data_IF_794144773536
#
_entry.id   IF_794144773536
#
_cell.length_a   1.000
_cell.length_b   1.000
_cell.length_c   1.000
_cell.angle_alpha   90.00
_cell.angle_beta   90.00
_cell.angle_gamma   90.00
#
_symmetry.space_group_name_H-M   'P 1'
#
loop_
_entity.id
_entity.type
_entity.pdbx_description
1 polymer ?
#
# COMPACT_ATOMS: atom_id res chain seq x y z
N UNK A 1 9.70 3.43 -75.35
CA UNK A 1 9.17 2.56 -76.63
C UNK A 1 7.53 2.27 -76.04
N UNK A 2 6.67 2.02 -76.88
CA UNK A 2 5.13 2.16 -76.45
C UNK A 2 5.17 3.68 -76.03
N UNK A 3 3.89 4.71 -76.22
CA UNK A 3 2.83 4.40 -76.76
C UNK A 3 1.83 3.47 -76.15
N UNK A 4 0.40 3.57 -76.23
CA UNK A 4 -0.56 4.57 -77.20
C UNK A 4 -1.72 5.30 -75.99
N UNK A 5 -2.08 6.26 -76.19
CA UNK A 5 -3.38 6.82 -76.01
C UNK A 5 -4.69 6.55 -74.61
N UNK A 6 -4.95 7.43 -74.13
CA UNK A 6 -6.27 8.02 -74.32
C UNK A 6 -7.81 7.67 -74.44
N UNK A 7 -9.36 7.96 -74.03
CA UNK A 7 -9.36 9.73 -74.46
C UNK A 7 -10.35 10.03 -73.08
N UNK A 8 -11.03 11.12 -72.92
CA UNK A 8 -12.25 11.47 -72.55
C UNK A 8 -13.33 10.25 -72.42
N UNK A 9 -14.50 11.17 -71.00
CA UNK A 9 -15.14 12.41 -70.66
C UNK A 9 -16.72 11.82 -70.56
N UNK A 10 -17.24 12.62 -70.22
CA UNK A 10 -17.78 13.67 -69.52
C UNK A 10 -19.15 14.21 -69.12
N UNK A 11 -19.56 14.77 -68.27
CA UNK A 11 -20.69 16.08 -67.79
C UNK A 11 -22.27 15.35 -67.64
N UNK A 12 -22.50 14.96 -66.59
CA UNK A 12 -24.10 15.66 -65.75
C UNK A 12 -25.35 14.39 -65.68
N UNK A 13 -26.74 14.62 -65.18
CA UNK A 13 -26.99 15.72 -64.62
C UNK A 13 -28.67 15.30 -63.95
N UNK A 14 -28.89 16.18 -63.12
CA UNK A 14 -30.08 15.89 -62.34
C UNK A 14 -31.27 14.40 -62.07
N UNK A 15 -32.01 14.57 -61.06
CA UNK A 15 -33.10 14.83 -60.93
C UNK A 15 -33.35 14.70 -59.27
N UNK A 16 -34.74 15.48 -59.03
CA UNK A 16 -35.60 15.28 -58.25
C UNK A 16 -36.64 15.28 -58.50
N UNK A 17 -37.84 14.73 -58.18
CA UNK A 17 -39.32 15.41 -56.96
C UNK A 17 -39.25 14.72 -55.58
N UNK A 18 -40.14 15.03 -54.40
CA UNK A 18 -41.18 15.74 -54.36
C UNK A 18 -42.27 15.26 -54.60
N UNK A 19 -43.11 15.22 -53.88
CA UNK A 19 -44.08 15.93 -52.57
C UNK A 19 -45.69 15.70 -52.26
N UNK A 20 -45.81 15.67 -51.49
CA UNK A 20 -46.12 16.76 -49.98
C UNK A 20 -46.92 16.49 -49.05
N UNK A 21 -46.87 16.97 -48.02
CA UNK A 21 -47.78 17.35 -47.10
C UNK A 21 -49.12 16.60 -46.09
N UNK A 22 -49.31 17.19 -44.68
CA UNK A 22 -50.59 16.80 -43.86
C UNK A 22 -50.08 16.24 -42.67
N UNK A 23 -50.64 16.79 -41.73
CA UNK A 23 -50.88 18.04 -40.85
C UNK A 23 -52.54 17.96 -40.16
N UNK A 24 -52.23 18.22 -39.03
CA UNK A 24 -53.67 18.41 -37.75
C UNK A 24 -54.16 17.45 -37.79
N UNK A 25 -54.92 16.91 -36.45
CA UNK A 25 -54.97 18.00 -35.60
C UNK A 25 -55.00 17.07 -34.03
N UNK A 26 -54.27 18.14 -32.85
CA UNK A 26 -55.58 18.70 -32.00
C UNK A 26 -56.27 17.21 -30.96
N UNK A 27 -56.08 16.99 -29.85
CA UNK A 27 -56.76 16.31 -28.92
C UNK A 27 -56.79 17.15 -27.61
N UNK A 28 -57.73 17.35 -26.98
CA UNK A 28 -57.49 17.90 -25.02
C UNK A 28 -58.24 16.95 -24.22
N UNK A 29 -57.22 16.71 -23.00
CA UNK A 29 -57.89 15.93 -22.09
C UNK A 29 -57.74 16.16 -20.66
N UNK A 30 -57.71 16.80 -19.94
CA UNK A 30 -57.93 17.13 -18.77
C UNK A 30 -58.70 16.36 -17.61
N UNK A 31 -58.26 15.42 -17.15
CA UNK A 31 -59.13 14.58 -15.51
C UNK A 31 -57.77 14.59 -14.79
N UNK A 32 -58.56 14.99 -13.18
CA UNK A 32 -57.51 14.14 -12.22
C UNK A 32 -58.81 13.11 -12.04
N UNK A 33 -58.29 12.13 -11.09
CA UNK A 33 -58.96 11.70 -10.03
C UNK A 33 -57.72 10.57 -8.85
N UNK A 34 -57.83 11.06 -8.01
CA UNK A 34 -56.95 10.19 -7.19
C UNK A 34 -56.78 9.06 -6.65
N UNK A 35 -55.59 8.17 -6.37
CA UNK A 35 -55.54 7.38 -5.25
C UNK A 35 -53.92 6.85 -5.09
N UNK A 36 -54.03 6.54 -3.74
CA UNK A 36 -52.90 6.75 -3.30
C UNK A 36 -52.18 4.92 -2.52
N UNK A 37 -50.94 4.42 -2.89
CA UNK A 37 -50.32 3.43 -2.30
C UNK A 37 -48.75 3.03 -2.61
N UNK A 38 -47.97 2.40 -1.41
CA UNK A 38 -47.15 1.84 -2.23
C UNK A 38 -45.37 2.38 -1.69
N UNK A 39 -45.20 3.46 -1.98
CA UNK A 39 -43.66 4.47 -2.74
C UNK A 39 -42.52 3.92 -1.26
N UNK A 40 -42.24 2.71 -0.93
CA UNK A 40 -41.21 2.74 0.31
C UNK A 40 -39.94 3.66 -0.81
N UNK A 41 -39.16 3.99 0.47
CA UNK A 41 -38.25 4.53 -0.20
C UNK A 41 -37.24 3.74 0.12
N UNK A 42 -36.01 3.90 -0.09
CA UNK A 42 -34.68 2.50 0.44
C UNK A 42 -34.35 3.03 2.08
N UNK A 43 -33.76 2.31 2.84
CA UNK A 43 -33.59 2.53 4.38
C UNK A 43 -31.97 2.96 3.75
N UNK A 44 -31.20 4.24 4.56
CA UNK A 44 -30.11 3.92 5.00
C UNK A 44 -29.59 3.21 5.91
N UNK A 45 -28.79 2.47 5.59
CA UNK A 45 -27.71 1.60 5.94
C UNK A 45 -26.52 2.16 7.05
N UNK A 46 -27.66 1.69 8.33
CA UNK A 46 -26.82 2.03 9.45
C UNK A 46 -25.06 1.79 9.88
N UNK A 47 -24.36 2.52 9.19
CA UNK A 47 -22.72 1.91 9.29
C UNK A 47 -22.32 1.35 10.86
N UNK A 48 -21.76 0.34 11.14
CA UNK A 48 -21.95 -0.49 12.11
C UNK A 48 -20.98 0.32 12.98
N UNK A 49 -21.35 1.07 14.44
CA UNK A 49 -20.20 1.81 14.68
C UNK A 49 -19.46 1.08 15.95
N UNK A 50 -19.71 -0.27 16.49
CA UNK A 50 -19.10 -0.90 16.83
C UNK A 50 -17.64 -1.04 16.93
N UNK A 51 -16.98 -1.13 16.03
CA UNK A 51 -15.34 -0.36 15.68
C UNK A 51 -14.64 0.71 16.11
N UNK A 52 -15.42 1.83 16.07
CA UNK A 52 -15.04 3.06 16.85
C UNK A 52 -15.72 2.71 17.86
N UNK A 53 -16.35 2.14 18.71
CA UNK A 53 -16.90 2.14 19.97
C UNK A 53 -15.57 1.79 20.67
N UNK A 54 -15.27 0.56 20.11
CA UNK A 54 -14.11 -0.53 20.60
C UNK A 54 -12.84 0.37 20.30
N UNK A 55 -12.46 1.42 19.68
CA UNK A 55 -10.81 2.19 20.08
C UNK A 55 -11.16 3.27 20.64
N UNK A 56 -12.45 4.02 21.05
CA UNK A 56 -11.79 4.94 21.97
C UNK A 56 -12.38 4.19 23.40
N UNK A 57 -12.70 2.93 23.80
CA UNK A 57 -12.91 2.28 25.24
C UNK A 57 -11.27 1.70 25.28
N UNK A 58 -10.22 1.70 24.70
CA UNK A 58 -9.30 1.54 25.00
C UNK A 58 -8.43 3.03 25.43
N UNK A 59 -8.66 3.72 24.32
CA UNK A 59 -7.87 4.76 24.50
C UNK A 59 -8.94 5.72 25.71
N UNK A 60 -9.64 5.32 26.46
CA UNK A 60 -10.28 5.79 27.34
C UNK A 60 -9.62 5.05 28.89
N UNK A 61 -9.67 3.49 28.77
CA UNK A 61 -9.10 3.29 29.95
C UNK A 61 -7.42 3.36 30.19
N UNK A 62 -6.54 3.89 28.98
CA UNK A 62 -5.07 4.29 29.27
C UNK A 62 -5.34 5.64 29.81
N UNK A 63 -6.14 6.22 29.80
CA UNK A 63 -5.73 8.11 30.30
C UNK A 63 -6.45 7.65 31.71
N UNK A 64 -7.20 7.30 32.16
CA UNK A 64 -8.01 6.76 33.39
C UNK A 64 -6.77 5.87 34.29
N UNK A 65 -5.54 5.43 33.97
CA UNK A 65 -4.20 4.94 34.58
C UNK A 65 -3.21 5.77 34.54
N UNK A 66 -3.46 7.12 33.90
CA UNK A 66 -1.98 7.86 34.24
C UNK A 66 -2.78 9.47 35.56
N UNK A 67 -3.96 9.25 35.57
CA UNK A 67 -4.20 10.22 36.17
C UNK A 67 -4.69 9.66 37.99
N UNK A 68 -3.38 8.84 38.03
CA UNK A 68 -3.53 7.99 39.00
C UNK A 68 -2.18 8.08 39.86
N UNK A 69 -1.11 8.80 39.55
CA UNK A 69 0.40 8.89 40.10
C UNK A 69 0.63 10.15 40.38
N UNK A 70 0.37 11.15 40.68
CA UNK A 70 1.19 12.61 41.00
C UNK A 70 0.55 12.81 42.19
N UNK A 71 1.86 13.00 43.07
CA UNK A 71 1.34 13.98 44.46
C UNK A 71 3.59 14.34 44.83
N UNK A 72 3.95 15.00 45.41
CA UNK A 72 5.25 14.86 45.47
C UNK A 72 6.10 14.57 46.86
N UNK A 73 7.02 14.19 47.21
CA UNK A 73 8.08 14.45 48.53
C UNK A 73 9.81 14.18 47.99
N UNK A 74 10.21 14.91 49.00
CA UNK A 74 11.54 14.69 49.45
C UNK A 74 12.37 14.00 49.59
N UNK A 75 13.52 13.71 49.18
CA UNK A 75 14.89 12.69 49.88
C UNK A 75 14.79 12.70 51.01
N UNK A 76 14.79 11.42 51.44
CA UNK A 76 16.20 10.92 53.04
C UNK A 76 16.62 9.92 52.89
N UNK A 77 18.14 10.06 53.02
CA UNK A 77 19.02 8.73 52.94
C UNK A 77 18.54 8.11 54.24
N UNK A 78 19.27 7.05 54.77
CA UNK A 78 20.05 6.32 55.11
C UNK A 78 20.35 4.73 55.20
N UNK A 79 22.03 4.19 55.49
CA UNK A 79 22.43 3.37 55.99
C UNK A 79 22.39 2.21 55.17
N UNK A 80 23.74 1.58 54.43
CA UNK A 80 23.94 0.11 54.16
C UNK A 80 23.13 -0.56 55.61
N UNK A 81 23.25 -1.60 55.08
CA UNK A 81 23.41 -3.02 55.45
C UNK A 81 23.74 -4.10 54.72
N UNK A 82 25.34 -4.66 54.60
CA UNK A 82 25.13 -5.30 53.99
C UNK A 82 25.09 -6.72 54.14
N UNK A 83 24.59 -7.75 53.50
CA UNK A 83 24.66 -9.28 53.46
C UNK A 83 25.53 -10.12 52.11
N UNK A 84 26.23 -10.68 51.76
CA UNK A 84 27.01 -10.84 50.65
C UNK A 84 26.63 -12.42 50.98
N UNK A 85 25.76 -12.48 49.37
CA UNK A 85 25.51 -13.87 49.43
C UNK A 85 25.61 -13.94 47.56
N UNK A 86 26.95 -14.24 47.26
CA UNK A 86 27.07 -14.41 46.25
C UNK A 86 26.60 -15.00 44.98
N UNK A 87 26.20 -14.88 44.12
CA UNK A 87 26.08 -15.65 43.00
C UNK A 87 26.20 -14.81 41.45
N UNK A 88 27.71 -15.56 40.80
CA UNK A 88 28.13 -15.13 39.89
C UNK A 88 27.92 -15.85 38.59
N UNK A 89 26.31 -15.07 38.11
CA UNK A 89 25.90 -15.06 36.48
C UNK A 89 26.84 -14.35 35.90
N UNK A 90 27.08 -14.88 34.85
CA UNK A 90 28.46 -14.57 33.93
C UNK A 90 27.70 -13.30 32.68
N UNK A 91 28.38 -12.23 32.91
CA UNK A 91 28.03 -11.14 31.68
C UNK A 91 29.43 -11.19 30.59
N UNK A 92 30.46 -12.53 30.72
CA UNK A 92 31.35 -12.90 29.81
C UNK A 92 31.15 -13.60 28.62
N UNK A 93 30.15 -12.94 28.00
CA UNK A 93 30.07 -13.75 26.66
C UNK A 93 29.87 -12.67 25.47
N UNK A 94 28.95 -12.03 25.59
CA UNK A 94 27.99 -11.21 24.74
C UNK A 94 29.07 -10.11 24.00
N UNK A 95 30.28 -9.75 24.78
CA UNK A 95 30.92 -8.56 23.51
C UNK A 95 31.36 -9.00 22.14
N UNK A 96 31.95 -10.74 22.33
CA UNK A 96 33.13 -11.31 21.36
C UNK A 96 32.25 -11.52 20.36
N UNK A 97 31.60 -11.55 19.81
CA UNK A 97 30.45 -12.13 18.38
C UNK A 97 30.44 -10.60 18.11
N UNK A 98 29.88 -9.48 18.54
CA UNK A 98 29.34 -7.93 17.91
C UNK A 98 31.53 -7.58 17.28
N UNK A 99 33.00 -7.90 18.14
CA UNK A 99 33.71 -7.57 17.93
C UNK A 99 33.96 -8.82 16.21
N UNK A 100 33.34 -9.25 16.20
CA UNK A 100 33.47 -10.27 15.32
C UNK A 100 33.08 -9.92 13.95
N UNK A 101 32.23 -9.18 14.05
CA UNK A 101 31.60 -8.64 12.13
C UNK A 101 31.88 -7.52 11.65
N UNK A 102 32.82 -8.35 10.60
CA UNK A 102 32.78 -8.01 9.43
C UNK A 102 32.55 -6.63 8.76
N UNK A 103 31.14 -7.03 8.75
CA UNK A 103 30.47 -6.16 7.95
C UNK A 103 29.23 -5.26 8.71
N UNK A 104 28.84 -4.42 8.45
CA UNK A 104 27.82 -3.65 8.79
C UNK A 104 26.42 -4.23 8.78
N UNK A 105 25.94 -4.98 8.09
CA UNK A 105 25.24 -6.31 8.68
C UNK A 105 25.20 -6.93 9.75
N UNK A 106 26.70 -7.53 9.56
CA UNK A 106 26.77 -8.54 10.47
C UNK A 106 26.36 -7.98 12.21
N UNK A 107 27.35 -6.36 11.91
CA UNK A 107 27.40 -5.52 13.22
C UNK A 107 25.81 -5.33 14.12
N UNK A 108 24.87 -4.72 12.94
CA UNK A 108 23.44 -4.61 12.83
C UNK A 108 22.66 -5.85 13.83
N UNK A 109 22.89 -7.00 12.83
CA UNK A 109 22.32 -8.09 13.34
C UNK A 109 22.57 -8.52 14.52
N UNK A 110 23.77 -8.93 14.97
CA UNK A 110 24.31 -9.41 16.32
C UNK A 110 23.72 -8.38 17.57
N UNK A 111 23.60 -7.15 16.71
CA UNK A 111 23.04 -5.78 18.07
C UNK A 111 21.63 -6.39 17.78
N UNK A 112 20.58 -6.50 17.11
CA UNK A 112 19.56 -6.65 16.81
C UNK A 112 19.54 -7.85 17.70
N UNK A 113 19.86 -8.99 17.92
CA UNK A 113 20.05 -10.35 18.46
C UNK A 113 20.01 -10.16 20.09
N UNK A 114 21.36 -9.21 20.35
CA UNK A 114 21.86 -8.89 21.48
C UNK A 114 20.87 -8.09 22.45
N UNK A 115 20.06 -6.90 21.75
CA UNK A 115 19.03 -6.63 22.43
C UNK A 115 17.84 -7.15 22.51
N UNK A 116 17.92 -8.49 22.00
CA UNK A 116 16.43 -9.24 22.66
C UNK A 116 15.77 -9.72 21.58
N UNK A 117 15.96 -9.54 20.10
CA UNK A 117 15.37 -9.94 18.78
C UNK A 117 13.79 -9.45 19.00
N UNK A 118 12.98 -10.41 18.44
CA UNK A 118 11.68 -10.34 17.83
C UNK A 118 10.84 -9.36 18.97
N UNK A 119 11.34 -10.18 20.35
CA UNK A 119 10.50 -9.35 21.63
C UNK A 119 10.68 -8.04 21.34
N UNK A 120 12.03 -7.24 21.40
CA UNK A 120 12.22 -6.18 21.67
C UNK A 120 11.74 -5.23 20.41
N UNK A 121 11.94 -5.98 19.45
CA UNK A 121 11.37 -5.40 17.89
C UNK A 121 10.46 -4.63 18.27
N UNK A 122 9.33 -5.95 18.68
CA UNK A 122 8.08 -5.63 18.56
C UNK A 122 7.64 -4.42 19.85
N UNK A 123 8.40 -4.63 21.18
CA UNK A 123 8.41 -3.67 22.35
C UNK A 123 8.75 -2.38 21.89
N UNK A 124 10.00 -2.08 21.19
CA UNK A 124 9.92 -0.97 20.43
C UNK A 124 8.97 -0.06 19.39
N UNK A 125 8.21 -0.98 18.81
CA UNK A 125 7.25 -0.48 17.73
C UNK A 125 6.04 -0.24 18.10
N UNK A 126 5.40 -1.08 19.58
CA UNK A 126 4.23 -0.81 20.01
C UNK A 126 4.38 0.50 20.99
N UNK A 127 5.89 0.81 21.71
CA UNK A 127 5.65 1.46 22.28
C UNK A 127 6.36 3.02 21.88
N UNK A 128 7.11 3.05 21.26
CA UNK A 128 8.10 4.40 20.32
C UNK A 128 7.50 4.70 19.02
N UNK A 129 6.35 4.03 18.42
CA UNK A 129 6.24 3.94 16.98
C UNK A 129 5.55 4.23 16.11
N UNK A 130 4.45 3.67 16.83
CA UNK A 130 3.26 3.01 16.64
C UNK A 130 2.39 4.29 16.62
N UNK A 131 2.55 4.78 17.58
CA UNK A 131 1.73 6.29 17.37
C UNK A 131 2.81 7.42 16.94
N UNK A 132 3.86 7.16 16.02
CA UNK A 132 4.60 8.30 15.55
C UNK A 132 3.39 8.87 14.09
N UNK A 133 3.78 10.44 14.01
CA UNK A 133 3.21 10.66 13.16
C UNK A 133 3.90 12.34 12.94
N UNK A 134 4.08 12.68 11.96
CA UNK A 134 4.99 14.13 11.78
C UNK A 134 4.47 15.35 12.00
N UNK A 135 4.98 15.78 13.54
CA UNK A 135 4.16 16.90 13.90
C UNK A 135 3.97 18.26 13.19
N UNK A 136 4.65 18.69 12.11
CA UNK A 136 3.77 19.86 11.24
C UNK A 136 3.13 19.42 9.79
N UNK A 137 3.04 18.06 9.69
CA UNK A 137 2.40 17.50 8.39
C UNK A 137 1.01 18.29 8.13
N UNK A 138 0.50 19.04 7.30
CA UNK A 138 -1.12 20.03 6.99
C UNK A 138 -1.66 18.09 6.09
N UNK A 139 -2.54 18.52 6.19
CA UNK A 139 -3.78 17.49 5.41
C UNK A 139 -4.58 17.87 4.98
N UNK A 140 -4.87 19.23 4.64
CA UNK A 140 -5.53 20.48 3.97
C UNK A 140 -6.34 19.67 3.12
N UNK A 141 -5.89 18.41 1.91
CA UNK A 141 -6.59 18.75 0.53
C UNK A 141 -6.95 17.20 1.25
N UNK A 142 -6.67 16.37 2.44
CA UNK A 142 -8.03 15.42 3.15
C UNK A 142 -8.64 15.64 3.27
N UNK A 143 -9.07 16.67 4.11
CA UNK A 143 -9.60 17.25 5.06
C UNK A 143 -10.38 18.09 4.53
N UNK A 144 -10.52 18.34 3.41
CA UNK A 144 -11.53 18.77 2.36
C UNK A 144 -12.66 17.85 1.94
N UNK A 145 -13.80 18.86 1.86
CA UNK A 145 -15.40 17.78 2.14
C UNK A 145 -15.66 17.67 0.34
N UNK A 146 -14.99 18.53 -0.18
CA UNK A 146 -14.82 17.66 -1.67
C UNK A 146 -13.97 16.84 -2.00
N UNK A 147 -13.59 16.71 -1.31
CA UNK A 147 -12.16 15.21 -1.84
C UNK A 147 -12.92 14.18 -0.41
N UNK A 148 -13.89 14.47 -0.06
CA UNK A 148 -14.15 12.97 1.75
C UNK A 148 -14.72 12.05 0.33
N UNK A 149 -15.55 11.75 -0.22
CA UNK A 149 -15.16 10.51 -1.52
C UNK A 149 -14.57 9.93 -2.04
N UNK A 150 -13.26 10.75 -2.45
CA UNK A 150 -12.37 9.92 -3.36
C UNK A 150 -11.62 9.21 -1.90
N UNK A 151 -11.43 9.53 -0.86
CA UNK A 151 -10.59 8.83 0.39
C UNK A 151 -11.59 7.46 1.08
N UNK A 152 -10.80 6.54 0.57
CA UNK A 152 -10.92 4.89 0.86
C UNK A 152 -11.39 4.61 2.19
N UNK A 153 -10.63 5.22 3.27
CA UNK A 153 -11.08 5.32 4.77
C UNK A 153 -10.54 6.42 5.21
N UNK A 154 -11.60 7.23 6.28
CA UNK A 154 -11.75 8.38 6.94
C UNK A 154 -10.04 8.89 8.09
N UNK A 155 -9.87 7.33 8.06
CA UNK A 155 -8.75 7.26 9.22
C UNK A 155 -6.90 7.21 8.40
N UNK A 156 -7.38 7.29 7.43
CA UNK A 156 -5.87 7.22 6.79
C UNK A 156 -5.68 8.25 5.91
N UNK A 157 -4.68 9.10 6.38
CA UNK A 157 -4.42 10.97 6.66
C UNK A 157 -3.63 10.95 5.09
N UNK A 158 -3.86 11.82 3.96
CA UNK A 158 -2.89 12.24 3.41
C UNK A 158 -2.11 13.50 3.55
N UNK A 159 -0.84 13.28 3.57
CA UNK A 159 0.15 14.29 3.60
C UNK A 159 -0.07 15.42 2.76
N UNK A 160 0.09 17.04 2.73
CA UNK A 160 -0.02 17.65 1.63
C UNK A 160 1.54 17.93 1.41
N UNK A 161 2.29 17.54 1.51
CA UNK A 161 3.81 18.23 1.32
C UNK A 161 4.09 17.06 0.24
N UNK A 162 3.64 15.85 0.54
CA UNK A 162 4.02 14.70 -0.85
C UNK A 162 2.83 13.75 -1.48
N UNK A 163 1.88 14.34 -1.22
CA UNK A 163 0.73 14.10 -1.82
C UNK A 163 1.20 14.48 -3.63
N UNK A 164 0.24 13.27 -4.54
CA UNK A 164 0.39 14.02 -6.01
C UNK A 164 -0.71 14.97 -5.79
N UNK A 165 -0.36 15.69 -7.15
CA UNK A 165 -1.54 16.88 -7.30
C UNK A 165 -1.32 16.91 -9.15
N UNK A 166 -2.85 16.28 -9.47
CA UNK A 166 -3.64 16.25 -10.99
C UNK A 166 -3.43 17.48 -11.75
N UNK A 167 -3.08 17.48 -12.77
CA UNK A 167 -3.32 18.64 -13.60
C UNK A 167 -4.50 18.59 -14.58
N UNK A 168 -4.79 17.44 -14.75
CA UNK A 168 -5.89 17.47 -15.87
C UNK A 168 -7.20 16.25 -15.18
N UNK A 169 -6.77 16.43 -14.14
CA UNK A 169 -8.17 15.33 -13.59
C UNK A 169 -9.42 15.94 -13.94
N UNK A 170 -10.46 15.24 -13.16
CA UNK A 170 -11.93 14.77 -13.93
C UNK A 170 -12.42 16.20 -13.25
N UNK A 171 -13.21 16.65 -13.98
CA UNK A 171 -13.95 17.55 -13.65
C UNK A 171 -13.16 18.89 -12.97
N UNK A 172 -11.52 19.05 -13.45
CA UNK A 172 -10.64 19.50 -12.58
C UNK A 172 -10.32 19.66 -11.45
N UNK A 173 -10.62 18.61 -10.78
CA UNK A 173 -9.95 18.04 -9.45
C UNK A 173 -8.89 17.84 -9.54
N UNK A 174 -7.70 18.60 -8.75
CA UNK A 174 -5.56 18.29 -8.56
C UNK A 174 -5.92 16.86 -7.42
N UNK A 175 -7.18 16.57 -6.92
CA UNK A 175 -6.68 15.79 -6.24
C UNK A 175 -6.33 14.05 -6.41
N UNK A 176 -5.86 12.97 -5.29
CA UNK A 176 -6.13 11.78 -5.75
C UNK A 176 -5.23 11.42 -4.61
N UNK A 177 -5.29 9.98 -3.89
CA UNK A 177 -4.81 9.83 -2.68
C UNK A 177 -3.53 8.90 -2.62
N UNK A 178 -2.52 9.59 -3.19
CA UNK A 178 -1.50 8.92 -3.50
C UNK A 178 -0.17 9.88 -3.04
N UNK A 179 0.88 9.45 -2.96
CA UNK A 179 1.89 9.98 -2.45
C UNK A 179 3.00 9.71 -2.96
N UNK A 180 4.09 10.82 -3.39
CA UNK A 180 5.03 10.38 -3.90
C UNK A 180 6.16 10.37 -2.79
N UNK A 181 6.72 8.84 -3.22
CA UNK A 181 7.67 8.02 -1.90
C UNK A 181 9.43 8.36 -2.66
N UNK A 182 9.99 8.88 -1.95
CA UNK A 182 11.75 8.45 -2.21
C UNK A 182 11.96 7.34 -1.22
N UNK A 183 13.44 6.77 -1.76
CA UNK A 183 14.11 5.53 -1.26
C UNK A 183 13.89 4.19 -2.52
N UNK A 184 14.02 4.41 -3.54
CA UNK A 184 14.59 4.03 -4.62
C UNK A 184 15.54 4.69 -5.80
N UNK A 185 15.83 4.33 -7.01
CA UNK A 185 16.52 4.68 -7.93
C UNK A 185 15.81 5.20 -9.14
N UNK A 186 14.56 4.88 -9.02
CA UNK A 186 13.17 5.74 -9.88
C UNK A 186 12.38 6.01 -9.13
N UNK A 187 11.66 7.06 -9.07
CA UNK A 187 10.49 7.32 -9.14
C UNK A 187 9.53 6.61 -8.15
N UNK A 188 8.77 6.85 -7.36
CA UNK A 188 7.65 6.06 -6.62
C UNK A 188 6.62 7.15 -6.07
N UNK A 189 5.60 6.38 -6.29
CA UNK A 189 4.45 6.69 -6.13
C UNK A 189 3.29 5.54 -4.85
N UNK A 190 3.28 6.06 -3.78
CA UNK A 190 2.67 4.48 -2.80
C UNK A 190 0.87 5.53 -2.47
N UNK A 191 0.25 4.81 -3.13
CA UNK A 191 -1.51 5.20 -2.91
C UNK A 191 -2.28 4.20 -2.90
N UNK A 192 -3.56 4.86 -2.73
CA UNK A 192 -4.49 3.81 -2.18
C UNK A 192 -5.05 2.64 -3.34
N UNK A 193 -5.67 1.71 -3.10
CA UNK A 193 -6.87 0.97 -4.17
C UNK A 193 -8.07 1.71 -4.60
N UNK A 194 -7.63 2.28 -5.52
CA UNK A 194 -9.11 3.33 -6.21
C UNK A 194 -10.47 2.59 -5.70
N UNK A 195 -11.63 3.47 -5.06
CA UNK A 195 -12.90 3.73 -4.94
C UNK A 195 -13.27 4.02 -6.35
N UNK A 196 -14.77 3.91 -6.73
CA UNK A 196 -15.19 3.56 -8.11
C UNK A 196 -15.10 5.13 -8.54
N UNK A 197 -15.28 6.14 -8.05
CA UNK A 197 -15.42 7.56 -8.17
C UNK A 197 -13.94 8.37 -8.22
N UNK A 198 -13.12 7.15 -7.90
CA UNK A 198 -11.60 8.02 -8.01
C UNK A 198 -10.90 6.74 -9.40
N UNK A 199 -11.35 5.89 -9.96
CA UNK A 199 -10.73 5.63 -11.06
C UNK A 199 -10.04 6.58 -12.40
N UNK A 200 -11.02 7.56 -12.64
CA UNK A 200 -10.49 8.09 -13.35
C UNK A 200 -8.95 9.20 -13.09
N UNK A 201 -9.33 9.66 -11.85
CA UNK A 201 -8.28 10.42 -11.34
C UNK A 201 -6.82 9.55 -10.89
N UNK A 202 -7.08 8.10 -10.95
CA UNK A 202 -6.11 7.15 -11.26
C UNK A 202 -5.25 7.01 -12.13
N UNK A 203 -6.13 6.57 -13.44
CA UNK A 203 -5.79 6.51 -14.66
C UNK A 203 -4.90 8.08 -15.02
N UNK A 204 -5.75 8.98 -14.72
CA UNK A 204 -4.59 10.50 -15.34
C UNK A 204 -3.62 10.72 -14.18
N UNK A 205 -3.50 9.87 -12.96
CA UNK A 205 -2.15 9.70 -12.22
C UNK A 205 -1.17 9.11 -12.96
N UNK A 206 -1.50 7.79 -13.11
CA UNK A 206 -1.08 7.14 -13.98
C UNK A 206 0.04 7.79 -15.27
N UNK A 207 -0.58 8.24 -16.29
CA UNK A 207 -0.41 8.84 -17.51
C UNK A 207 0.36 10.27 -17.21
N UNK A 208 0.04 10.94 -16.36
CA UNK A 208 0.82 12.48 -15.98
C UNK A 208 1.75 11.75 -15.25
N UNK A 209 2.24 11.12 -14.27
CA UNK A 209 3.45 10.78 -13.54
C UNK A 209 4.48 9.27 -14.55
N UNK A 210 3.97 8.79 -15.79
CA UNK A 210 4.82 8.01 -16.45
C UNK A 210 4.98 6.76 -15.60
N UNK A 211 3.14 6.52 -15.07
CA UNK A 211 3.59 4.97 -14.59
C UNK A 211 3.73 3.69 -15.14
N UNK A 212 4.97 3.98 -15.74
CA UNK A 212 4.99 2.57 -16.44
C UNK A 212 4.92 1.13 -16.19
N UNK A 213 5.29 1.07 -14.61
CA UNK A 213 4.65 -0.05 -13.46
C UNK A 213 3.79 0.22 -12.74
N UNK A 214 2.83 -0.70 -12.68
CA UNK A 214 2.03 -0.43 -11.32
C UNK A 214 2.02 -2.05 -10.94
N UNK A 215 1.89 -1.90 -9.52
CA UNK A 215 2.19 -2.86 -8.74
C UNK A 215 0.68 -2.77 -7.80
N UNK A 216 0.14 -4.06 -8.06
CA UNK A 216 -1.47 -4.11 -7.10
C UNK A 216 -1.02 -4.74 -6.09
N UNK A 217 -1.15 -4.92 -4.85
CA UNK A 217 -0.63 -5.46 -3.59
C UNK A 217 -2.25 -6.40 -2.67
N UNK A 218 -3.33 -6.23 -3.37
CA UNK A 218 -4.27 -6.55 -2.95
C UNK A 218 -5.39 -7.31 -3.94
N UNK A 219 -6.08 -8.69 -3.63
CA UNK A 219 -7.66 -8.62 -4.79
C UNK A 219 -8.27 -7.56 -4.40
N UNK A 220 -9.41 -7.14 -5.76
CA UNK A 220 -10.51 -6.31 -5.20
C UNK A 220 -11.72 -6.78 -4.28
N UNK A 221 -11.51 -7.67 -4.10
CA UNK A 221 -12.07 -8.48 -2.66
C UNK A 221 -11.73 -9.29 -1.83
N UNK A 222 -11.35 -8.89 -0.58
CA UNK A 222 -10.72 -9.64 0.69
C UNK A 222 -11.88 -10.00 1.85
N UNK A 223 -11.91 -11.41 2.00
CA UNK A 223 -12.66 -11.49 3.26
C UNK A 223 -13.96 -10.79 3.08
N UNK A 224 -14.94 -10.81 1.89
CA UNK A 224 -16.16 -10.39 1.45
C UNK A 224 -16.54 -8.76 1.40
N UNK A 225 -15.33 -8.34 1.60
CA UNK A 225 -15.04 -6.23 1.45
C UNK A 225 -14.24 -6.15 0.74
N UNK A 226 -15.00 -5.02 -0.09
CA UNK A 226 -14.21 -4.64 -1.37
C UNK A 226 -12.73 -3.79 -0.66
N UNK A 227 -11.77 -4.10 -1.56
CA UNK A 227 -10.48 -3.35 -0.90
C UNK A 227 -10.00 -2.56 -2.00
N UNK A 228 -10.29 -2.97 -3.94
CA UNK A 228 -10.01 -2.24 -4.77
C UNK A 228 -11.04 -2.10 -5.91
N UNK A 229 -12.09 -1.07 -6.29
CA UNK A 229 -12.61 -1.17 -7.32
C UNK A 229 -11.74 -1.72 -8.45
N UNK A 230 -12.72 -2.09 -9.61
CA UNK A 230 -11.98 -2.99 -10.76
C UNK A 230 -11.90 -1.85 -11.79
N UNK A 231 -10.47 -0.99 -11.42
CA UNK A 231 -10.38 -0.19 -12.68
C UNK A 231 -9.67 -0.90 -13.85
N UNK A 232 -9.09 -2.09 -14.27
CA UNK A 232 -8.59 -2.62 -15.23
C UNK A 232 -9.57 -2.52 -16.23
N UNK A 233 -9.77 -2.03 -17.72
CA UNK A 233 -10.54 -2.73 -18.63
C UNK A 233 -10.31 -3.70 -19.33
N UNK A 234 -11.26 -4.31 -20.05
CA UNK A 234 -11.31 -5.58 -20.54
C UNK A 234 -11.39 -5.45 -21.92
N UNK A 235 -12.32 -4.57 -22.29
CA UNK A 235 -12.65 -3.83 -23.45
C UNK A 235 -11.60 -2.20 -23.79
N UNK A 236 -11.39 -1.90 -24.85
CA UNK A 236 -10.61 -0.57 -25.17
C UNK A 236 -11.68 0.54 -24.33
N UNK A 237 -11.73 1.15 -23.50
CA UNK A 237 -12.02 2.16 -22.49
C UNK A 237 -11.67 3.24 -22.20
N UNK A 238 -12.47 4.42 -22.04
CA UNK A 238 -12.15 5.98 -21.74
C UNK A 238 -12.33 5.89 -19.67
N UNK A 239 -11.63 6.33 -19.62
CA UNK A 239 -11.74 7.02 -17.74
C UNK A 239 -11.15 8.34 -17.93
N UNK A 240 -12.41 9.39 -17.77
CA UNK A 240 -12.36 10.74 -17.40
C UNK A 240 -11.70 10.83 -18.95
N UNK A 241 -10.45 11.50 -19.05
CA UNK A 241 -10.17 11.97 -19.84
C UNK A 241 -8.89 10.92 -20.80
N UNK A 242 -8.69 9.87 -20.11
CA UNK A 242 -7.54 8.54 -20.19
C UNK A 242 -8.49 7.55 -21.09
N UNK A 243 -7.96 7.38 -22.35
CA UNK A 243 -8.17 6.00 -22.97
C UNK A 243 -7.21 4.96 -22.58
N UNK A 244 -7.59 3.64 -22.35
CA UNK A 244 -7.05 2.36 -21.82
C UNK A 244 -7.29 1.65 -22.53
N UNK A 245 -6.32 0.56 -23.19
CA UNK A 245 -6.69 -0.44 -23.60
C UNK A 245 -5.99 -1.88 -23.42
N UNK A 246 -5.99 -2.90 -23.66
CA UNK A 246 -5.36 -4.18 -23.00
C UNK A 246 -4.43 -4.81 -24.44
N UNK A 247 -3.02 -4.65 -24.15
CA UNK A 247 -1.93 -4.98 -25.06
C UNK A 247 -1.54 -6.50 -25.17
N UNK A 248 -1.77 -6.90 -23.92
CA UNK A 248 -1.30 -8.70 -23.58
C UNK A 248 -2.07 -8.51 -22.15
N UNK A 249 -3.13 -10.07 -22.31
CA UNK A 249 -4.14 -9.96 -21.37
C UNK A 249 -3.58 -10.55 -19.78
N UNK A 250 -4.44 -10.59 -19.01
CA UNK A 250 -3.33 -11.05 -17.71
C UNK A 250 -3.30 -12.83 -17.84
N UNK A 251 -2.47 -12.90 -17.24
CA UNK A 251 -1.60 -14.32 -16.91
C UNK A 251 -0.28 -14.51 -15.88
N UNK A 252 -0.88 -15.49 -15.29
CA UNK A 252 0.55 -16.10 -14.26
C UNK A 252 2.27 -15.77 -14.58
N UNK A 253 2.86 -15.86 -13.97
CA UNK A 253 4.55 -15.18 -14.52
C UNK A 253 4.71 -16.70 -14.34
N UNK A 254 5.72 -17.03 -15.07
CA UNK A 254 6.43 -18.27 -14.72
C UNK A 254 7.40 -18.44 -13.63
N UNK A 255 8.27 -16.97 -13.49
CA UNK A 255 9.14 -17.34 -12.09
C UNK A 255 8.06 -16.81 -10.75
N UNK A 256 7.20 -16.50 -10.70
CA UNK A 256 6.75 -16.21 -9.56
C UNK A 256 5.12 -16.65 -9.77
N UNK A 257 4.23 -17.64 -9.37
CA UNK A 257 2.89 -18.11 -9.70
C UNK A 257 2.23 -17.68 -8.62
N UNK A 258 2.63 -16.66 -7.77
CA UNK A 258 1.62 -15.91 -7.16
C UNK A 258 1.82 -13.53 -7.41
N UNK A 259 1.92 -14.05 -9.05
CA UNK A 259 2.35 -12.97 -9.97
C UNK A 259 1.55 -12.72 -10.77
N UNK A 260 0.60 -11.97 -11.38
CA UNK A 260 -0.39 -11.86 -12.31
C UNK A 260 0.26 -10.86 -13.61
N UNK A 261 0.58 -10.77 -14.66
CA UNK A 261 0.64 -9.37 -15.27
C UNK A 261 -0.20 -9.25 -16.09
N UNK A 262 -0.52 -7.97 -16.63
CA UNK A 262 -1.21 -7.47 -17.72
C UNK A 262 -0.45 -6.41 -18.31
N UNK A 263 -0.41 -6.42 -19.94
CA UNK A 263 0.37 -4.74 -20.68
C UNK A 263 -0.92 -4.58 -21.02
N UNK A 264 -1.32 -2.43 -20.71
CA UNK A 264 -2.08 -2.12 -21.09
C UNK A 264 -1.21 -0.54 -21.52
N UNK A 265 -1.98 -0.04 -22.05
CA UNK A 265 -1.50 1.11 -22.90
C UNK A 265 -2.75 2.47 -22.34
N UNK A 266 -2.38 3.40 -22.20
CA UNK A 266 -2.94 4.26 -21.86
C UNK A 266 -2.27 5.76 -22.25
N UNK A 267 -3.42 6.51 -22.62
CA UNK A 267 -2.82 8.04 -23.12
C UNK A 267 -3.97 8.84 -22.60
N UNK A 268 -3.48 10.14 -22.57
CA UNK A 268 -3.99 11.47 -22.88
C UNK A 268 -4.44 12.08 -23.52
N UNK A 269 -5.27 12.66 -24.67
CA UNK A 269 -5.39 13.71 -25.69
C UNK A 269 -4.32 14.29 -25.78
N UNK A 270 -3.62 14.37 -27.14
CA UNK A 270 -2.76 15.11 -27.50
C UNK A 270 -1.46 15.31 -26.37
N UNK A 271 -1.59 13.40 -25.32
CA UNK A 271 -0.02 13.53 -24.85
C UNK A 271 0.63 12.44 -25.38
N UNK A 272 2.01 11.82 -24.47
CA UNK A 272 2.32 10.85 -24.49
C UNK A 272 2.00 9.78 -24.28
N UNK A 273 1.73 8.51 -24.55
CA UNK A 273 1.54 6.90 -24.32
C UNK A 273 1.97 6.41 -23.76
N UNK A 274 1.47 6.33 -22.80
CA UNK A 274 2.48 5.49 -21.62
C UNK A 274 1.81 3.49 -21.31
N UNK A 275 2.71 3.14 -21.72
CA UNK A 275 2.97 1.37 -22.00
C UNK A 275 2.79 1.06 -20.41
N UNK A 276 1.85 0.61 -19.98
CA UNK A 276 2.08 0.22 -18.63
C UNK A 276 2.04 -1.29 -18.33
N UNK A 277 3.24 -1.81 -17.73
CA UNK A 277 3.25 -2.84 -16.86
C UNK A 277 2.44 -3.43 -15.69
N UNK A 278 1.48 -3.76 -15.30
CA UNK A 278 0.59 -3.85 -14.23
C UNK A 278 0.98 -5.47 -13.66
N UNK A 279 0.87 -5.75 -12.59
CA UNK A 279 1.66 -6.44 -11.31
C UNK A 279 0.73 -6.67 -10.55
N UNK A 280 -0.59 -7.60 -10.42
CA UNK A 280 -1.28 -7.86 -9.13
C UNK A 280 -0.60 -9.52 -8.46
N UNK A 281 -0.10 -8.63 -7.12
CA UNK A 281 0.41 -10.13 -6.15
C UNK A 281 -0.81 -10.68 -5.46
N UNK A 282 -1.24 -12.07 -5.56
CA UNK A 282 -1.65 -12.73 -4.44
C UNK A 282 -1.35 -13.05 -3.31
N UNK A 283 0.00 -13.38 -3.34
CA UNK A 283 0.83 -13.72 -2.27
C UNK A 283 0.47 -13.44 -0.47
N UNK A 284 -0.08 -12.23 -0.26
CA UNK A 284 0.06 -11.48 0.60
C UNK A 284 -1.57 -10.92 1.30
N UNK A 285 -1.99 -11.97 2.34
CA UNK A 285 -3.16 -11.82 2.83
C UNK A 285 -3.78 -10.72 3.11
N UNK A 286 -4.80 -9.79 3.72
CA UNK A 286 -4.76 -8.62 5.16
C UNK A 286 -4.51 -8.65 5.64
N UNK A 287 -4.10 -7.91 6.36
CA UNK A 287 -3.50 -7.29 8.09
C UNK A 287 -2.55 -8.36 8.08
N UNK A 288 -1.72 -8.86 7.09
CA UNK A 288 -0.69 -10.06 7.50
C UNK A 288 0.66 -9.36 6.87
N UNK A 289 1.39 -10.67 6.82
CA UNK A 289 2.83 -10.18 5.92
C UNK A 289 2.40 -11.74 4.63
N UNK A 290 3.75 -11.91 4.02
CA UNK A 290 3.49 -12.56 2.88
C UNK A 290 3.21 -13.59 3.50
N UNK A 291 2.79 -14.50 2.71
CA UNK A 291 2.80 -16.48 2.59
C UNK A 291 4.23 -16.99 1.81
N UNK A 292 4.89 -16.31 1.44
CA UNK A 292 6.29 -16.42 0.87
C UNK A 292 7.68 -15.27 0.25
N UNK A 293 8.48 -15.15 1.34
CA UNK A 293 9.77 -14.03 1.37
C UNK A 293 10.35 -14.52 0.30
N UNK A 294 10.41 -14.98 -0.24
CA UNK A 294 10.73 -15.57 -1.72
C UNK A 294 10.16 -15.43 -3.20
N UNK A 295 8.99 -15.69 -2.88
CA UNK A 295 7.62 -15.03 -3.63
C UNK A 295 7.93 -13.26 -3.85
N UNK A 296 8.39 -12.56 -2.93
CA UNK A 296 7.85 -11.33 -2.96
C UNK A 296 9.22 -10.48 -2.98
N UNK A 297 10.42 -10.93 -2.80
CA UNK A 297 11.70 -11.26 -3.15
C UNK A 297 11.97 -11.37 -4.81
N UNK A 298 11.43 -12.22 -5.65
CA UNK A 298 11.29 -12.47 -6.54
C UNK A 298 10.05 -11.19 -7.50
N UNK A 299 9.26 -10.40 -7.25
CA UNK A 299 8.42 -9.26 -7.44
C UNK A 299 8.99 -8.44 -7.36
N UNK A 300 9.74 -7.97 -6.33
CA UNK A 300 10.47 -6.92 -6.07
C UNK A 300 11.81 -6.87 -6.99
N UNK A 301 12.18 -7.76 -7.49
CA UNK A 301 13.34 -8.31 -8.55
C UNK A 301 12.72 -8.02 -10.08
N UNK A 302 11.54 -8.34 -10.44
CA UNK A 302 10.82 -7.94 -11.54
C UNK A 302 10.48 -6.63 -11.74
N UNK A 303 9.53 -5.76 -10.70
CA UNK A 303 9.36 -4.33 -10.72
C UNK A 303 10.75 -3.74 -10.59
N UNK A 304 11.97 -3.72 -9.99
CA UNK A 304 13.23 -3.61 -10.12
C UNK A 304 14.14 -3.56 -11.85
N UNK A 305 13.60 -4.38 -12.00
CA UNK A 305 14.31 -4.59 -13.44
C UNK A 305 13.56 -4.06 -14.65
N UNK A 306 12.12 -4.07 -14.36
CA UNK A 306 11.36 -3.11 -14.72
C UNK A 306 11.45 -1.61 -15.33
N UNK A 307 10.98 -1.23 -13.99
CA UNK A 307 11.48 0.19 -13.90
C UNK A 307 13.03 0.73 -14.30
N UNK A 308 14.02 0.29 -14.33
CA UNK A 308 15.31 0.53 -14.68
C UNK A 308 15.27 0.66 -16.27
N UNK A 309 14.59 -0.09 -16.84
CA UNK A 309 14.41 -0.77 -18.32
C UNK A 309 13.67 0.12 -18.95
N UNK A 310 12.43 0.58 -18.50
CA UNK A 310 11.43 1.74 -18.91
C UNK A 310 11.80 2.91 -18.79
N UNK A 311 12.29 2.67 -17.48
CA UNK A 311 12.66 4.57 -17.05
C UNK A 311 11.60 5.06 -16.91
N UNK A 312 10.80 4.57 -15.73
CA UNK A 312 9.09 5.10 -15.47
C UNK A 312 9.09 5.29 -14.13
N UNK A 313 8.29 5.68 -13.78
CA UNK A 313 7.27 5.76 -12.18
C UNK A 313 7.00 4.30 -11.87
N UNK A 314 7.09 4.05 -10.80
CA UNK A 314 6.68 2.86 -10.06
C UNK A 314 5.42 3.31 -9.35
N UNK A 315 4.12 2.88 -9.24
CA UNK A 315 3.08 2.98 -8.82
C UNK A 315 2.63 1.79 -8.29
N UNK A 316 2.50 1.54 -6.68
CA UNK A 316 1.97 1.05 -5.86
C UNK A 316 1.01 1.38 -4.51
N UNK A 317 -0.03 0.17 -4.78
CA UNK A 317 -1.12 0.10 -4.32
C UNK A 317 -1.91 -1.47 -3.75
N UNK A 318 -2.08 -1.08 -2.63
CA UNK A 318 -3.24 -2.17 -1.67
C UNK A 318 -4.44 -0.71 -1.47
N UNK A 319 -5.32 -1.43 -1.04
CA UNK A 319 -6.64 -0.74 -0.35
C UNK A 319 -6.62 0.30 0.07
N UNK A 320 -5.84 0.15 1.48
CA UNK A 320 -5.38 1.50 2.28
C UNK A 320 -4.57 2.83 1.53
N UNK A 321 -3.45 2.08 0.78
CA UNK A 321 -2.39 2.71 0.22
C UNK A 321 -1.48 2.62 1.78
N UNK A 322 -1.58 2.48 2.70
CA UNK A 322 -0.82 2.03 3.83
C UNK A 322 -0.33 0.93 4.05
N UNK A 323 -0.85 -0.17 4.05
CA UNK A 323 -0.33 -1.46 3.61
C UNK A 323 1.21 -1.97 3.50
N UNK A 324 1.74 -2.74 4.78
CA UNK A 324 2.97 -2.83 4.56
C UNK A 324 3.38 -3.20 3.27
N UNK A 325 2.64 -3.78 2.15
CA UNK A 325 2.33 -4.37 0.81
C UNK A 325 3.36 -3.72 0.17
N UNK A 326 2.62 -2.35 -0.12
CA UNK A 326 3.35 -1.10 -0.85
C UNK A 326 4.81 -1.04 0.04
N UNK A 327 4.45 -0.51 1.14
CA UNK A 327 6.09 -0.32 1.96
C UNK A 327 6.89 -0.98 1.60
N UNK A 328 6.76 -2.20 1.21
CA UNK A 328 8.27 -3.33 1.12
C UNK A 328 8.62 -2.86 0.05
N UNK A 329 8.11 -2.21 -1.15
CA UNK A 329 8.77 -2.02 -2.00
C UNK A 329 9.29 -0.31 -2.09
N UNK A 330 8.57 0.51 -1.61
CA UNK A 330 8.83 2.13 -1.34
C UNK A 330 9.67 2.59 -0.30
N UNK A 331 10.33 1.17 0.22
CA UNK A 331 10.89 1.76 1.61
C UNK A 331 13.03 1.09 1.15
N UNK A 332 12.82 0.48 0.23
CA UNK A 332 13.80 -0.50 0.69
C UNK A 332 15.19 0.35 0.50
N UNK A 333 15.74 1.28 -0.56
CA UNK A 333 17.23 1.66 -0.89
C UNK A 333 17.34 2.54 0.50
N UNK A 334 16.91 3.22 1.25
CA UNK A 334 17.37 3.99 2.47
C UNK A 334 17.63 2.81 3.32
N UNK A 335 17.38 1.48 3.52
CA UNK A 335 18.13 0.63 4.79
C UNK A 335 19.09 -0.46 3.89
N UNK A 336 18.89 -0.64 2.89
CA UNK A 336 19.45 -1.61 2.32
C UNK A 336 20.54 -1.32 1.14
N UNK A 337 20.55 -0.36 0.68
CA UNK A 337 21.68 0.71 0.00
C UNK A 337 23.00 0.68 1.08
N UNK A 338 22.18 1.33 2.36
CA UNK A 338 23.07 1.79 3.35
C UNK A 338 23.63 0.10 3.75
N UNK A 339 22.67 -0.51 4.28
CA UNK A 339 23.44 -1.47 4.75
C UNK A 339 23.62 -2.62 4.29
N UNK A 340 23.58 -3.26 3.04
CA UNK A 340 24.48 -3.78 2.29
C UNK A 340 25.04 -3.14 0.68
N UNK A 341 24.71 -2.23 0.48
CA UNK A 341 25.76 -1.42 -0.45
C UNK A 341 27.29 -0.75 -0.24
N UNK A 342 27.12 0.15 0.92
CA UNK A 342 27.67 0.79 1.19
C UNK A 342 28.28 0.53 2.75
N UNK A 343 28.06 -0.18 3.14
CA UNK A 343 28.31 -1.14 4.49
C UNK A 343 27.96 0.29 5.77
N UNK A 344 26.82 0.37 6.07
CA UNK A 344 26.31 1.50 6.82
C UNK A 344 25.57 0.84 7.50
N UNK A 345 25.84 0.97 9.20
CA UNK A 345 24.75 0.36 10.31
C UNK A 345 23.48 1.78 9.86
N UNK A 346 22.34 0.65 9.90
CA UNK A 346 21.10 1.76 9.78
C UNK A 346 20.14 1.43 10.94
N UNK A 347 19.01 2.49 11.81
CA UNK A 347 18.16 2.36 12.31
C UNK A 347 16.94 2.09 12.17
N UNK A 348 16.13 1.45 12.03
CA UNK A 348 15.11 0.68 11.51
C UNK A 348 14.05 1.95 12.05
N UNK A 349 13.66 2.44 13.01
CA UNK A 349 13.01 3.81 13.48
C UNK A 349 13.15 4.76 12.70
N UNK A 350 14.53 4.86 12.13
CA UNK A 350 14.55 6.30 11.15
C UNK A 350 13.95 5.78 9.74
N UNK A 351 14.69 4.75 9.05
CA UNK A 351 13.59 4.17 7.90
C UNK A 351 11.97 4.02 8.13
N UNK A 352 11.21 4.20 9.60
CA UNK A 352 10.08 4.21 9.41
C UNK A 352 9.63 5.41 9.76
N UNK A 353 10.38 6.21 10.56
CA UNK A 353 9.95 7.88 10.61
C UNK A 353 9.96 8.48 8.97
N UNK A 354 11.29 8.71 8.56
CA UNK A 354 11.40 8.92 6.66
C UNK A 354 10.26 8.51 6.32
N UNK A 355 9.90 7.45 6.39
CA UNK A 355 8.62 7.01 5.56
C UNK A 355 7.26 7.01 5.85
N UNK A 356 7.14 7.31 7.25
CA UNK A 356 5.72 8.00 7.94
C UNK A 356 5.67 9.63 7.87
N UNK A 357 6.84 10.16 7.60
CA UNK A 357 6.75 11.95 6.65
C UNK A 357 6.33 11.97 5.44
N UNK A 358 6.49 10.61 4.89
CA UNK A 358 6.12 11.00 3.48
C UNK A 358 5.12 9.75 2.87
N UNK A 359 4.44 8.76 3.62
CA UNK A 359 3.35 7.90 3.56
C UNK A 359 2.85 8.32 4.91
N UNK A 360 1.61 8.86 5.64
CA UNK A 360 1.18 8.38 7.10
C UNK A 360 0.49 7.42 7.49
N UNK A 361 0.50 6.79 8.38
CA UNK A 361 0.08 6.03 9.43
C UNK A 361 1.14 4.42 8.98
N UNK A 362 1.84 4.77 7.98
CA UNK A 362 1.81 2.97 7.50
C UNK A 362 2.94 2.21 7.75
N UNK A 363 3.33 0.70 7.94
CA UNK A 363 3.14 -0.11 8.87
C UNK A 363 2.55 0.17 9.95
N UNK A 364 1.32 -0.74 10.27
CA UNK A 364 0.28 -0.32 10.97
C UNK A 364 0.80 -1.47 12.03
N UNK A 365 1.22 -2.61 12.29
CA UNK A 365 1.10 -3.49 13.22
C UNK A 365 2.65 -4.17 13.21
N UNK A 366 3.10 -4.63 14.67
CA UNK A 366 4.18 -5.35 15.17
C UNK A 366 4.94 -6.27 14.22
N UNK A 367 3.86 -7.11 14.17
CA UNK A 367 3.84 -8.39 13.22
C UNK A 367 5.11 -8.06 11.96
N UNK A 368 4.08 -6.84 11.14
CA UNK A 368 4.61 -6.18 9.91
C UNK A 368 5.88 -5.35 10.36
N UNK A 369 6.28 -4.88 11.26
CA UNK A 369 7.38 -3.91 11.38
C UNK A 369 8.54 -5.24 11.42
N UNK A 370 8.73 -6.32 12.33
CA UNK A 370 9.19 -7.43 12.18
C UNK A 370 9.52 -7.77 10.69
N UNK A 371 8.42 -8.07 10.19
CA UNK A 371 8.75 -8.18 8.27
C UNK A 371 9.70 -7.77 7.99
N UNK A 372 10.09 -6.10 8.09
CA UNK A 372 11.14 -5.43 7.52
C UNK A 372 12.21 -5.79 7.96
N UNK A 373 12.45 -6.15 9.34
CA UNK A 373 13.64 -6.73 10.32
C UNK A 373 13.84 -8.26 9.04
N UNK A 374 13.15 -9.10 9.38
CA UNK A 374 13.04 -10.16 8.45
C UNK A 374 13.68 -10.22 7.06
N UNK A 375 12.73 -9.17 6.37
CA UNK A 375 13.43 -8.84 4.80
C UNK A 375 14.55 -8.38 4.64
N UNK A 376 15.40 -7.72 5.20
CA UNK A 376 16.40 -7.31 5.06
C UNK A 376 17.21 -8.20 5.41
N UNK A 377 17.37 -9.34 6.42
CA UNK A 377 17.50 -10.42 6.63
C UNK A 377 17.71 -11.33 5.37
N UNK A 378 16.71 -11.65 4.67
CA UNK A 378 16.94 -12.15 3.67
C UNK A 378 17.21 -12.01 2.45
N UNK A 379 17.88 -10.51 2.56
CA UNK A 379 18.57 -9.86 1.24
C UNK A 379 19.91 -9.59 1.86
N UNK A 380 20.67 -9.32 3.06
CA UNK A 380 21.77 -9.92 3.65
C UNK A 380 22.27 -10.97 3.33
N UNK A 381 21.66 -12.32 3.56
CA UNK A 381 21.46 -13.14 2.67
C UNK A 381 21.72 -13.68 1.47
N UNK A 382 20.99 -12.97 0.53
CA UNK A 382 21.14 -13.38 -0.86
C UNK A 382 21.89 -12.47 -1.31
N UNK A 383 22.79 -11.70 -0.69
CA UNK A 383 24.18 -10.94 -1.31
C UNK A 383 24.91 -11.40 -0.24
N UNK A 384 25.46 -12.54 0.68
CA UNK A 384 26.40 -12.65 0.95
C UNK A 384 27.27 -12.07 2.33
N UNK A 385 26.40 -11.18 2.79
CA UNK A 385 26.51 -9.73 3.99
C UNK A 385 26.37 -10.46 5.06
N UNK A 386 25.80 -11.76 5.06
CA UNK A 386 24.99 -12.45 6.07
C UNK A 386 25.07 -13.53 5.60
N UNK A 387 25.59 -14.47 6.88
CA UNK A 387 25.67 -16.01 6.87
C UNK A 387 24.51 -17.03 7.33
N UNK A 388 24.51 -18.41 6.92
CA UNK A 388 23.78 -19.04 7.70
C UNK A 388 25.04 -20.23 8.94
N UNK A 389 26.12 -20.20 8.20
CA UNK A 389 26.78 -21.38 8.63
C UNK A 389 26.99 -21.01 10.37
N UNK A 390 27.25 -19.37 10.74
CA UNK A 390 27.59 -19.27 11.61
C UNK A 390 26.28 -19.46 13.05
N UNK A 391 26.58 -21.40 13.48
CA UNK A 391 25.75 -21.38 14.92
C UNK A 391 25.67 -19.98 16.00
N UNK A 392 26.65 -19.44 15.75
CA UNK A 392 26.77 -18.65 16.94
C UNK A 392 25.98 -16.42 16.86
N UNK A 393 26.52 -16.67 15.39
CA UNK A 393 25.83 -15.45 14.53
C UNK A 393 23.44 -15.30 14.95
N UNK A 394 23.01 -16.51 15.25
CA UNK A 394 21.55 -16.70 15.23
C UNK A 394 21.15 -16.62 14.43
N UNK A 395 21.52 -16.11 12.70
CA UNK A 395 20.53 -15.96 11.92
C UNK A 395 19.06 -17.10 11.70
N UNK A 396 19.56 -18.50 11.76
CA UNK A 396 18.64 -19.31 11.42
C UNK A 396 17.63 -19.62 12.54
N UNK A 397 18.18 -19.23 14.03
CA UNK A 397 16.89 -19.36 14.79
C UNK A 397 15.84 -18.08 14.44
N UNK A 398 16.62 -16.33 14.80
CA UNK A 398 15.68 -15.39 14.44
C UNK A 398 14.25 -15.73 13.32
N UNK A 399 15.01 -16.94 11.97
CA UNK A 399 14.56 -17.20 11.07
C UNK A 399 13.05 -18.07 11.68
N UNK A 400 13.52 -19.15 12.32
CA UNK A 400 12.92 -20.00 12.98
C UNK A 400 11.45 -19.27 14.20
N UNK A 401 11.75 -18.48 15.02
CA UNK A 401 10.99 -17.21 16.12
C UNK A 401 10.25 -16.71 14.82
N UNK A 402 10.43 -15.96 13.83
CA UNK A 402 9.67 -15.33 12.92
C UNK A 402 8.66 -16.11 12.36
N UNK A 403 8.69 -17.32 11.85
CA UNK A 403 8.05 -18.33 11.56
C UNK A 403 7.26 -18.72 12.53
N UNK A 404 7.43 -19.26 13.34
CA UNK A 404 6.78 -19.48 14.75
C UNK A 404 5.60 -18.38 15.33
N UNK A 405 5.66 -17.26 15.17
CA UNK A 405 5.44 -16.03 15.70
C UNK A 405 4.13 -15.72 14.63
N UNK A 406 4.44 -15.85 13.03
CA UNK A 406 3.95 -15.51 12.16
C UNK A 406 2.36 -16.80 12.74
N UNK A 407 2.82 -17.81 12.31
CA UNK A 407 1.77 -19.51 12.11
C UNK A 407 1.27 -19.31 13.51
N UNK A 408 1.62 -19.10 14.65
CA UNK A 408 0.71 -18.85 15.97
C UNK A 408 -0.25 -17.85 15.74
N UNK A 409 0.13 -16.62 15.20
CA UNK A 409 -0.51 -15.48 15.03
C UNK A 409 -1.93 -15.85 14.22
N UNK A 410 -1.51 -16.18 12.68
CA UNK A 410 -2.58 -16.86 12.00
C UNK A 410 -3.18 -18.07 12.49
N UNK A 411 -2.99 -19.08 13.48
CA UNK A 411 -4.05 -19.87 13.96
C UNK A 411 -4.80 -19.32 14.79
N UNK A 412 -4.35 -18.11 15.47
CA UNK A 412 -5.38 -17.45 16.51
C UNK A 412 -6.40 -16.99 16.12
N UNK A 413 -5.99 -15.96 14.25
CA UNK A 413 -6.74 -15.24 13.50
C UNK A 413 -7.79 -16.34 13.51
N UNK A 414 -7.69 -17.38 12.79
CA UNK A 414 -8.62 -18.02 11.57
C UNK A 414 -9.48 -18.64 13.48
N UNK A 415 -9.08 -19.01 14.55
CA UNK A 415 -10.01 -19.38 15.86
C UNK A 415 -10.85 -17.87 16.16
N UNK A 416 -10.45 -17.03 16.42
CA UNK A 416 -10.98 -15.69 16.46
C UNK A 416 -12.34 -15.48 15.71
N UNK A 417 -11.83 -15.85 14.48
CA UNK A 417 -13.01 -15.73 13.38
C UNK A 417 -14.07 -16.76 13.30
N UNK A 418 -13.69 -17.98 13.66
CA UNK A 418 -14.90 -19.20 13.31
C UNK A 418 -15.47 -19.07 15.04
N UNK A 419 -14.69 -18.23 15.92
CA UNK A 419 -15.66 -18.43 17.17
C UNK A 419 -16.41 -17.01 17.29
N UNK A 420 -16.59 -15.82 15.87
CA UNK A 420 -17.09 -15.27 15.57
C UNK A 420 -17.80 -15.40 14.72
N UNK A 421 -17.99 -16.14 13.65
CA UNK A 421 -19.12 -16.87 12.97
C UNK A 421 -19.82 -17.78 13.70
N UNK A 422 -19.46 -18.24 14.31
CA UNK A 422 -20.37 -19.15 15.95
C UNK A 422 -21.09 -18.17 16.63
N UNK A 423 -21.48 -17.09 16.22
CA UNK A 423 -22.16 -16.18 17.14
C UNK A 423 -22.92 -15.27 16.69
N UNK A 424 -23.09 -15.58 15.20
CA UNK A 424 -23.91 -14.85 14.13
C UNK A 424 -24.66 -15.74 13.38
N UNK A 425 -24.55 -16.78 12.79
CA UNK A 425 -25.15 -18.02 12.95
C UNK A 425 -24.98 -18.87 14.47
#
# INVERSE_FOLDING_TARGET
>A
MGRDKATSGGKGNKNRPRSDRGRNDRGNGKKRDDNAEGGRKPKREEYNTEGARRQSSVLKRNRASRERITAPGAPRESRHIGRTIGSQTQERTGGSVISQANTAAQRWFYTLVRQGGILNIRTKFVNDLATYQLARATKRAFDDEANADFNRYPDVTLHDHTRVVLKNGPDGSDYVHASHVKGAEFPMICAQGPVENSIDNFWTLVVEQNCGVIVQLCENQEEGREKCADYLPTEPSEFGNVSVSVKEPSHVTVANPSVHRTVLEASLPNSRTVEVVHLLYDGWPDRDVPLSPAAFRQLRGTVHKLAMARKCTVLIHCSAGIGQKNRHLCSHRDGLSDLIANDREVQMSTILQRLRDQRALAVQTDLQYVFLHRAIIDMALDKGRLTRADKAAGVDQFIREYEELIQRKRKARKELERKHRRRQG
#
